data_IF_569330996729
#
_entry.id   IF_569330996729
#
_cell.length_a   1.000
_cell.length_b   1.000
_cell.length_c   1.000
_cell.angle_alpha   90.00
_cell.angle_beta   90.00
_cell.angle_gamma   90.00
#
_symmetry.space_group_name_H-M   'P 1'
#
loop_
_entity.id
_entity.type
_entity.pdbx_description
1 polymer ?
#
# COMPACT_ATOMS: atom_id res chain seq x y z
N UNK A 1 -38.36 21.72 6.06
CA UNK A 1 -37.81 22.50 5.24
C UNK A 1 -37.30 23.84 6.15
N UNK A 2 -36.43 23.75 6.83
CA UNK A 2 -36.35 25.10 7.46
C UNK A 2 -36.14 26.23 6.83
N UNK A 3 -36.96 27.30 6.18
CA UNK A 3 -36.55 28.60 5.87
C UNK A 3 -35.52 29.23 6.69
N UNK A 4 -34.01 29.91 6.66
CA UNK A 4 -33.73 30.91 7.34
C UNK A 4 -33.70 32.43 6.89
N UNK A 5 -34.16 33.27 7.80
CA UNK A 5 -34.21 34.37 7.11
C UNK A 5 -33.33 35.44 7.34
N UNK A 6 -32.45 36.17 6.63
CA UNK A 6 -31.73 37.05 7.15
C UNK A 6 -32.46 38.80 6.98
N UNK A 7 -32.55 38.94 7.84
CA UNK A 7 -32.99 40.18 8.29
C UNK A 7 -32.09 41.94 7.93
N UNK A 8 -31.72 42.07 6.90
CA UNK A 8 -31.27 43.18 6.22
C UNK A 8 -31.78 44.24 6.60
N UNK A 9 -31.77 45.08 7.69
CA UNK A 9 -32.29 46.52 7.88
C UNK A 9 -31.49 47.44 7.07
N UNK A 10 -32.04 48.00 5.85
CA UNK A 10 -31.47 49.18 5.24
C UNK A 10 -32.60 49.78 4.95
N UNK A 11 -32.32 51.50 4.39
CA UNK A 11 -33.16 52.55 4.43
C UNK A 11 -34.49 51.98 3.10
N UNK A 12 -35.68 52.53 3.49
CA UNK A 12 -36.74 52.62 2.56
C UNK A 12 -36.64 51.77 1.70
N UNK A 13 -36.37 50.55 1.08
CA UNK A 13 -37.59 50.07 0.24
C UNK A 13 -37.39 48.02 0.95
N UNK A 14 -38.30 47.58 1.13
CA UNK A 14 -37.90 46.12 1.44
C UNK A 14 -37.54 45.22 -0.02
N UNK A 15 -36.22 44.99 -0.65
CA UNK A 15 -36.14 44.35 -1.46
C UNK A 15 -36.03 42.74 -1.29
N UNK A 16 -37.40 41.66 -1.37
CA UNK A 16 -37.39 40.51 -0.98
C UNK A 16 -36.81 39.59 -1.82
N UNK A 17 -35.12 39.46 -1.43
CA UNK A 17 -34.60 38.45 -2.27
C UNK A 17 -34.76 36.72 -1.60
N UNK A 18 -35.60 35.91 -2.33
CA UNK A 18 -35.85 34.57 -2.30
C UNK A 18 -34.56 33.72 -2.68
N UNK A 19 -33.73 33.40 -1.72
CA UNK A 19 -32.60 32.95 -2.14
C UNK A 19 -33.49 30.99 -2.03
N UNK A 20 -33.49 30.94 -3.33
CA UNK A 20 -33.88 29.41 -3.56
C UNK A 20 -32.42 28.51 -2.85
N UNK A 21 -32.25 28.02 -2.27
CA UNK A 21 -31.41 27.02 -1.92
C UNK A 21 -32.03 26.26 -2.85
N UNK A 22 -31.42 25.45 -4.01
CA UNK A 22 -31.58 24.37 -4.87
C UNK A 22 -30.47 23.66 -4.12
N UNK A 23 -30.76 22.80 -3.07
CA UNK A 23 -29.88 21.42 -3.23
C UNK A 23 -28.96 21.06 -4.08
N UNK A 24 -27.59 21.65 -4.04
CA UNK A 24 -26.68 21.78 -4.73
C UNK A 24 -26.17 20.02 -4.20
N UNK A 25 -26.70 19.03 -4.87
CA UNK A 25 -26.37 18.02 -4.68
C UNK A 25 -25.24 18.08 -5.83
N UNK A 26 -24.05 18.03 -4.30
CA UNK A 26 -22.75 17.55 -5.69
C UNK A 26 -22.84 16.73 -5.99
N UNK A 27 -23.18 16.77 -7.43
CA UNK A 27 -22.89 16.18 -8.45
C UNK A 27 -21.36 15.50 -8.14
N UNK A 28 -21.00 14.39 -7.31
CA UNK A 28 -19.80 13.83 -7.75
C UNK A 28 -19.61 13.23 -8.67
N UNK A 29 -19.08 13.32 -9.63
CA UNK A 29 -19.07 12.04 -10.54
C UNK A 29 -19.43 10.94 -10.73
N UNK A 30 -20.14 10.15 -11.12
CA UNK A 30 -20.45 9.03 -10.63
C UNK A 30 -19.25 8.49 -11.45
N UNK A 31 -17.83 8.03 -10.32
CA UNK A 31 -17.07 7.44 -11.27
C UNK A 31 -17.19 6.09 -12.04
N UNK A 32 -17.42 5.58 -12.99
CA UNK A 32 -17.21 4.57 -13.48
C UNK A 32 -16.11 3.51 -12.96
N UNK A 33 -17.13 2.66 -11.26
CA UNK A 33 -15.89 1.82 -10.56
C UNK A 33 -15.04 0.93 -11.62
N UNK A 34 -15.52 0.84 -12.89
CA UNK A 34 -14.97 -0.26 -13.74
C UNK A 34 -13.04 0.50 -14.01
N UNK A 35 -13.36 2.03 -14.60
CA UNK A 35 -11.82 2.35 -14.52
C UNK A 35 -10.77 2.19 -13.72
N UNK A 36 -9.57 1.93 -13.51
CA UNK A 36 -8.55 1.71 -12.73
C UNK A 36 -8.37 3.02 -11.90
N UNK A 37 -8.60 3.88 -12.00
CA UNK A 37 -8.52 5.01 -11.38
C UNK A 37 -10.23 5.06 -10.79
N UNK A 38 -11.14 4.63 -11.02
CA UNK A 38 -12.31 5.02 -10.24
C UNK A 38 -12.15 3.74 -9.01
N UNK A 39 -11.61 2.59 -9.52
CA UNK A 39 -11.41 1.67 -8.86
C UNK A 39 -10.44 2.39 -7.09
N UNK A 40 -9.40 2.60 -7.64
CA UNK A 40 -8.81 3.31 -6.75
C UNK A 40 -9.40 4.73 -5.66
N UNK A 41 -10.09 5.25 -6.39
CA UNK A 41 -10.52 6.53 -5.80
C UNK A 41 -12.04 5.66 -4.82
N UNK A 42 -12.75 4.90 -5.77
CA UNK A 42 -13.72 4.25 -4.53
C UNK A 42 -13.36 3.38 -3.27
N UNK A 43 -12.29 2.54 -3.66
CA UNK A 43 -11.78 2.59 -2.13
C UNK A 43 -11.03 3.52 -1.14
N UNK A 44 -10.38 4.24 -1.97
CA UNK A 44 -9.80 5.12 -1.10
C UNK A 44 -11.24 5.70 -0.13
N UNK A 45 -12.32 6.24 -0.77
CA UNK A 45 -13.62 6.85 -0.36
C UNK A 45 -14.30 6.49 0.99
N UNK A 46 -14.34 4.54 0.14
CA UNK A 46 -15.00 3.35 1.14
C UNK A 46 -14.30 3.46 2.55
N UNK A 47 -12.75 3.77 2.44
CA UNK A 47 -12.07 3.03 3.86
C UNK A 47 -12.05 4.77 4.27
N UNK A 48 -11.99 5.70 3.67
CA UNK A 48 -12.19 7.00 4.24
C UNK A 48 -13.71 6.89 5.11
N UNK A 49 -14.55 6.53 5.28
CA UNK A 49 -16.09 6.72 5.58
C UNK A 49 -15.79 5.52 6.75
N UNK A 50 -14.96 4.78 6.32
CA UNK A 50 -14.75 3.52 7.59
C UNK A 50 -13.92 4.04 8.87
N UNK A 51 -13.28 5.33 8.56
CA UNK A 51 -12.61 6.05 9.44
C UNK A 51 -10.82 5.70 9.48
N UNK A 52 -10.59 5.41 7.96
CA UNK A 52 -9.17 5.13 7.66
C UNK A 52 -8.53 6.60 7.38
N UNK A 53 -7.58 7.03 7.98
CA UNK A 53 -6.26 8.04 7.18
C UNK A 53 -6.22 7.56 5.94
N UNK A 54 -6.35 8.49 4.81
CA UNK A 54 -5.95 8.17 3.64
C UNK A 54 -4.58 8.77 3.38
N UNK A 55 -3.45 7.65 3.49
CA UNK A 55 -2.28 8.40 3.66
C UNK A 55 -1.66 7.92 1.98
N UNK A 56 -0.53 8.72 1.76
CA UNK A 56 0.42 9.05 0.36
C UNK A 56 0.74 8.06 0.19
N UNK A 57 1.54 7.46 -0.64
CA UNK A 57 2.49 6.11 -1.40
C UNK A 57 3.86 7.18 -0.34
N UNK A 58 4.51 5.62 -0.18
CA UNK A 58 6.01 5.97 0.27
C UNK A 58 6.63 6.21 -1.21
N UNK A 59 7.79 7.40 -1.21
CA UNK A 59 8.21 7.83 -2.22
C UNK A 59 9.49 7.47 -2.84
N UNK A 60 9.56 6.30 -2.30
CA UNK A 60 11.24 5.15 -2.65
C UNK A 60 10.64 3.78 -2.79
N UNK A 61 11.48 2.78 -3.76
CA UNK A 61 10.87 1.57 -4.07
C UNK A 61 10.95 0.94 -2.65
N UNK A 62 9.68 0.03 -2.69
CA UNK A 62 9.49 -0.77 -2.19
C UNK A 62 8.92 -1.99 -2.39
N UNK A 63 8.98 -3.66 -1.76
CA UNK A 63 8.55 -4.90 -2.61
C UNK A 63 7.42 -4.76 -2.20
N UNK A 64 6.70 -4.49 -1.19
CA UNK A 64 5.15 -4.37 -0.52
C UNK A 64 4.66 -2.92 0.23
N UNK A 65 3.47 -3.27 -0.33
CA UNK A 65 2.80 -2.11 1.35
C UNK A 65 3.29 -2.14 2.35
N UNK A 66 3.05 -3.33 2.95
CA UNK A 66 4.11 -3.55 4.28
C UNK A 66 5.29 -2.77 4.58
N UNK A 67 5.97 -2.40 3.10
CA UNK A 67 6.77 -2.09 3.49
C UNK A 67 6.74 -0.10 3.89
N UNK A 68 5.73 0.30 3.96
CA UNK A 68 5.49 1.33 4.30
C UNK A 68 5.41 1.42 5.85
N UNK A 69 6.26 2.90 5.79
CA UNK A 69 6.67 3.08 7.55
C UNK A 69 4.95 3.14 8.50
N UNK A 70 4.32 3.55 7.71
CA UNK A 70 2.28 3.39 8.30
C UNK A 70 2.46 1.92 8.85
N UNK A 71 2.43 0.94 7.74
CA UNK A 71 2.23 -0.75 7.84
C UNK A 71 3.48 -1.17 9.29
N UNK A 72 4.48 -1.04 9.02
CA UNK A 72 5.80 -1.77 9.23
C UNK A 72 6.44 -1.20 11.00
N UNK A 73 6.51 0.27 11.14
CA UNK A 73 6.20 1.30 12.42
C UNK A 73 5.27 0.93 13.11
N UNK A 74 4.48 1.72 12.55
CA UNK A 74 2.71 1.65 13.07
C UNK A 74 2.36 0.30 13.63
N UNK A 75 3.07 -1.29 13.09
CA UNK A 75 2.77 -2.22 13.54
C UNK A 75 3.14 -2.74 15.19
N UNK A 76 4.01 -1.62 15.36
CA UNK A 76 4.87 -1.80 16.82
C UNK A 76 4.07 -1.16 17.61
N UNK A 77 4.10 -1.73 19.10
CA UNK A 77 3.59 -0.33 20.28
C UNK A 77 2.49 -0.96 20.28
N UNK A 78 1.77 -0.31 21.56
CA UNK A 78 -0.14 -0.29 21.99
C UNK A 78 -0.59 0.83 21.40
N UNK A 79 -0.12 1.86 20.31
CA UNK A 79 -0.35 2.97 19.88
C UNK A 79 -1.48 2.12 18.63
N UNK A 80 -2.86 2.96 18.58
CA UNK A 80 -4.02 2.65 17.59
C UNK A 80 -3.21 3.22 16.43
N UNK A 81 -4.41 2.58 15.11
CA UNK A 81 -4.22 3.52 13.73
C UNK A 81 -5.09 2.55 12.72
N UNK A 82 -5.45 3.75 11.82
CA UNK A 82 -6.73 3.45 11.00
C UNK A 82 -5.95 3.68 9.60
N UNK A 83 -5.73 3.50 8.81
CA UNK A 83 -4.99 3.71 7.44
C UNK A 83 -5.09 2.80 6.32
N UNK A 84 -5.33 3.81 5.21
CA UNK A 84 -5.48 3.14 3.82
C UNK A 84 -4.60 4.02 2.59
N UNK A 85 -3.95 3.19 1.68
CA UNK A 85 -3.41 3.90 0.99
C UNK A 85 -3.23 3.02 -0.23
N UNK A 86 -2.61 3.73 -1.84
CA UNK A 86 -2.03 2.89 -2.49
C UNK A 86 -1.00 2.75 -2.25
N UNK A 87 0.19 1.83 -3.01
CA UNK A 87 1.50 2.01 -3.21
C UNK A 87 2.10 1.02 -4.05
N UNK A 88 2.56 1.68 -4.63
CA UNK A 88 3.81 1.27 -5.94
C UNK A 88 4.59 0.09 -5.46
N UNK A 89 4.76 -1.03 -5.82
CA UNK A 89 5.25 -1.59 -5.69
C UNK A 89 6.35 -2.00 -6.45
N UNK A 90 7.81 -2.65 -5.90
CA UNK A 90 8.74 -2.82 -7.31
C UNK A 90 9.20 -4.31 -6.81
N UNK A 91 9.14 -5.36 -7.85
CA UNK A 91 9.89 -6.86 -7.42
C UNK A 91 10.59 -7.23 -9.59
N UNK A 92 11.55 -6.56 -8.84
CA UNK A 92 12.34 -6.40 -9.85
C UNK A 92 12.61 -8.21 -10.99
N UNK A 93 12.88 -9.26 -9.95
CA UNK A 93 12.58 -10.52 -10.41
C UNK A 93 11.53 -10.79 -11.07
N UNK A 94 10.42 -10.33 -11.00
CA UNK A 94 9.16 -10.13 -11.70
C UNK A 94 9.39 -9.76 -13.34
N UNK A 95 9.79 -8.48 -13.52
CA UNK A 95 9.65 -8.61 -14.96
C UNK A 95 9.67 -9.39 -15.94
N UNK A 96 9.14 -9.29 -17.02
CA UNK A 96 8.55 -9.80 -17.92
C UNK A 96 8.76 -9.63 -19.51
N UNK A 97 9.37 -7.74 -19.86
CA UNK A 97 9.70 -7.55 -21.10
C UNK A 97 7.91 -7.06 -21.35
N UNK A 98 7.58 -6.75 -20.60
CA UNK A 98 5.94 -6.61 -21.05
C UNK A 98 4.95 -7.58 -21.54
N UNK A 99 5.48 -8.93 -21.82
CA UNK A 99 5.08 -10.09 -22.81
C UNK A 99 4.69 -10.73 -21.69
N UNK A 100 3.93 -10.74 -20.72
CA UNK A 100 3.11 -11.10 -19.42
C UNK A 100 2.24 -10.65 -19.60
N UNK A 101 0.68 -11.05 -19.52
CA UNK A 101 -0.46 -10.22 -19.29
C UNK A 101 -0.53 -9.92 -17.77
N UNK A 102 -0.31 -10.97 -16.94
CA UNK A 102 -0.47 -11.12 -15.27
C UNK A 102 0.56 -10.96 -14.37
N UNK A 103 1.78 -10.94 -14.76
CA UNK A 103 3.23 -9.79 -13.74
C UNK A 103 4.11 -9.29 -14.48
N UNK A 104 3.96 -8.51 -13.70
CA UNK A 104 4.77 -6.82 -13.57
C UNK A 104 6.00 -6.80 -12.47
N UNK A 105 7.38 -6.13 -12.83
CA UNK A 105 7.99 -6.13 -12.21
C UNK A 105 7.59 -4.90 -11.04
N UNK A 106 6.71 -3.63 -11.26
CA UNK A 106 6.33 -2.68 -10.87
C UNK A 106 4.61 -2.70 -11.25
N UNK A 107 3.68 -2.63 -10.18
CA UNK A 107 2.17 -3.34 -9.81
C UNK A 107 2.02 -1.94 -8.28
N UNK A 108 0.83 -2.38 -8.51
CA UNK A 108 -0.02 -1.52 -7.20
C UNK A 108 -0.93 -2.01 -6.76
N UNK A 109 -0.09 -2.21 -5.12
CA UNK A 109 -1.65 -2.61 -3.54
C UNK A 109 -1.97 -1.43 -3.27
N UNK A 110 -3.34 -1.75 -3.53
CA UNK A 110 -4.19 -0.53 -1.99
C UNK A 110 -4.12 -1.16 -1.09
N UNK A 111 -3.75 -0.80 -0.15
CA UNK A 111 -2.82 -1.52 1.42
C UNK A 111 -3.90 -0.93 2.29
N UNK A 112 -4.52 -1.55 3.69
CA UNK A 112 -5.51 -0.73 4.29
C UNK A 112 -4.70 -1.54 5.72
N UNK A 113 -4.72 -1.04 7.19
CA UNK A 113 -4.20 -1.52 8.33
C UNK A 113 -5.28 -0.99 9.15
N UNK A 114 -5.41 -1.65 9.98
CA UNK A 114 -6.28 -1.26 11.39
C UNK A 114 -5.63 -2.02 12.48
N UNK A 115 -5.49 -1.13 13.93
CA UNK A 115 -5.08 -1.32 14.92
C UNK A 115 -5.58 -1.06 16.01
N UNK A 116 -5.94 -1.78 17.12
CA UNK A 116 -6.15 -3.21 17.13
C UNK A 116 -7.12 -3.50 15.91
N UNK A 117 -7.14 -4.38 15.43
CA UNK A 117 -7.69 -5.40 14.05
C UNK A 117 -9.27 -5.79 14.47
N UNK A 118 -10.39 -5.18 13.89
CA UNK A 118 -11.82 -5.64 14.17
C UNK A 118 -12.42 -6.62 13.81
N UNK A 119 -12.92 -7.29 14.79
CA UNK A 119 -13.27 -8.72 14.58
C UNK A 119 -14.10 -9.00 13.17
N UNK A 120 -14.72 -7.74 12.69
CA UNK A 120 -15.35 -7.82 11.55
C UNK A 120 -14.57 -7.63 9.82
N UNK A 121 -13.34 -7.41 10.48
CA UNK A 121 -12.47 -6.93 9.40
C UNK A 121 -13.02 -7.46 7.87
N UNK A 122 -13.18 -9.15 7.94
CA UNK A 122 -13.73 -9.88 6.45
C UNK A 122 -15.13 -9.24 6.28
N UNK A 123 -16.19 -8.62 6.62
CA UNK A 123 -16.97 -7.92 6.42
C UNK A 123 -16.61 -6.71 5.83
N UNK A 124 -15.69 -6.03 6.54
CA UNK A 124 -15.81 -4.66 5.79
C UNK A 124 -14.69 -4.64 4.69
N UNK A 125 -14.00 -5.70 4.41
CA UNK A 125 -13.44 -5.86 2.99
C UNK A 125 -14.93 -6.69 2.11
N UNK A 126 -15.57 -7.58 2.17
CA UNK A 126 -16.56 -7.62 1.51
C UNK A 126 -17.39 -6.56 1.13
N UNK A 127 -17.80 -5.50 1.88
CA UNK A 127 -18.43 -4.49 1.53
C UNK A 127 -18.08 -3.45 0.65
N UNK A 128 -16.36 -3.77 1.09
CA UNK A 128 -15.60 -2.81 -0.23
C UNK A 128 -15.40 -3.47 -1.72
N UNK A 129 -15.86 -4.64 -1.99
CA UNK A 129 -16.10 -5.06 -3.32
C UNK A 129 -17.09 -4.83 -3.44
N UNK A 130 -17.96 -4.77 -2.56
CA UNK A 130 -19.38 -4.39 -2.98
C UNK A 130 -19.81 -2.69 -3.09
N UNK A 131 -18.56 -1.96 -2.79
CA UNK A 131 -18.38 -0.22 -3.72
C UNK A 131 -17.81 -0.46 -4.89
N UNK A 132 -16.73 -0.98 -4.73
CA UNK A 132 -16.57 -1.27 -6.20
C UNK A 132 -17.28 -2.02 -7.74
N UNK A 133 -18.50 -2.30 -7.04
CA UNK A 133 -19.74 -3.15 -7.86
C UNK A 133 -19.56 -4.58 -8.37
N UNK A 134 -18.86 -5.24 -7.58
CA UNK A 134 -18.36 -6.87 -7.39
C UNK A 134 -19.73 -7.32 -6.74
N UNK A 135 -20.29 -8.25 -7.68
CA UNK A 135 -21.55 -8.98 -7.06
C UNK A 135 -20.98 -10.27 -6.63
N UNK A 136 -20.75 -10.33 -5.24
CA UNK A 136 -20.42 -11.64 -4.22
C UNK A 136 -21.69 -12.78 -4.76
N UNK A 137 -22.86 -12.41 -5.12
CA UNK A 137 -24.03 -13.76 -5.32
C UNK A 137 -23.63 -14.20 -6.17
N UNK A 138 -22.80 -13.82 -7.21
CA UNK A 138 -22.57 -14.66 -8.75
C UNK A 138 -21.41 -14.89 -8.82
N UNK A 139 -20.01 -14.46 -7.99
CA UNK A 139 -18.73 -15.06 -7.63
C UNK A 139 -18.62 -15.92 -6.64
N UNK A 140 -17.76 -16.58 -6.84
CA UNK A 140 -17.08 -17.56 -5.99
C UNK A 140 -15.77 -17.14 -5.50
N UNK A 141 -16.04 -16.46 -4.15
CA UNK A 141 -14.92 -15.90 -3.16
C UNK A 141 -14.50 -16.73 -2.31
N UNK A 142 -13.12 -17.19 -1.96
CA UNK A 142 -12.93 -17.92 -1.05
C UNK A 142 -11.53 -17.41 -0.09
N UNK A 143 -11.84 -17.80 1.00
CA UNK A 143 -10.43 -17.41 1.57
C UNK A 143 -10.22 -19.11 2.43
N UNK A 144 -8.68 -18.92 2.01
CA UNK A 144 -7.63 -19.25 2.09
C UNK A 144 -6.33 -19.47 3.12
N UNK A 145 -6.14 -20.44 3.91
CA UNK A 145 -5.09 -20.08 4.50
C UNK A 145 -3.89 -19.79 4.28
N UNK A 146 -3.17 -18.85 4.70
CA UNK A 146 -1.74 -18.42 4.16
C UNK A 146 -1.41 -18.02 5.30
N UNK A 147 0.06 -18.35 5.54
CA UNK A 147 0.64 -17.80 6.78
C UNK A 147 1.62 -16.93 6.13
N UNK A 148 1.36 -15.74 5.96
CA UNK A 148 2.47 -14.71 5.50
C UNK A 148 3.65 -14.32 6.20
N UNK A 149 4.63 -14.56 5.35
CA UNK A 149 6.47 -14.00 5.90
C UNK A 149 6.69 -13.33 5.29
N UNK A 150 7.77 -11.70 5.59
CA UNK A 150 8.94 -11.98 4.78
C UNK A 150 9.91 -11.40 5.96
N UNK A 151 11.10 -12.64 5.29
CA UNK A 151 12.23 -12.48 6.11
C UNK A 151 12.80 -11.29 6.23
N UNK A 152 13.20 -10.79 5.27
CA UNK A 152 13.93 -9.49 5.12
C UNK A 152 13.33 -8.15 6.19
N UNK A 153 11.76 -8.21 6.48
CA UNK A 153 11.06 -7.08 7.69
C UNK A 153 10.74 -8.06 8.89
N UNK A 154 11.84 -9.16 9.01
CA UNK A 154 12.15 -9.89 10.85
C UNK A 154 10.23 -9.87 10.58
N UNK A 155 9.24 -10.20 9.51
CA UNK A 155 7.74 -10.12 9.53
C UNK A 155 7.19 -11.59 9.50
N UNK A 156 5.96 -11.41 10.16
CA UNK A 156 4.95 -12.99 9.85
C UNK A 156 4.12 -12.56 10.55
N UNK A 157 2.69 -13.27 10.12
CA UNK A 157 1.32 -13.08 10.39
C UNK A 157 0.52 -14.42 10.04
N UNK A 158 -0.71 -14.83 10.78
CA UNK A 158 -1.93 -15.40 10.42
C UNK A 158 -2.59 -14.94 9.50
N UNK A 159 -3.30 -15.15 8.30
CA UNK A 159 -3.78 -14.82 7.30
C UNK A 159 -4.55 -15.69 6.58
N UNK A 160 -5.17 -14.84 5.16
CA UNK A 160 -6.00 -15.93 4.18
C UNK A 160 -5.23 -15.02 3.20
N UNK A 161 -5.09 -15.65 2.09
CA UNK A 161 -5.30 -15.17 0.62
C UNK A 161 -6.92 -15.21 0.21
N UNK A 162 -7.83 -14.28 -0.29
CA UNK A 162 -8.58 -14.29 -1.04
C UNK A 162 -8.70 -14.08 -2.49
N UNK A 163 -9.45 -15.77 -2.88
CA UNK A 163 -8.94 -15.91 -4.26
C UNK A 163 -10.99 -15.51 -4.71
N UNK A 164 -10.84 -14.82 -5.90
CA UNK A 164 -12.00 -14.69 -6.63
C UNK A 164 -11.72 -15.78 -7.66
N UNK A 165 -13.07 -16.53 -8.39
CA UNK A 165 -12.79 -17.22 -9.44
C UNK A 165 -11.29 -17.73 -9.46
N UNK A 166 -10.88 -18.56 -8.88
CA UNK A 166 -9.95 -18.97 -8.57
C UNK A 166 -8.59 -18.16 -9.14
N UNK A 167 -8.80 -16.79 -9.02
CA UNK A 167 -7.63 -15.84 -9.05
C UNK A 167 -7.69 -15.20 -7.68
N UNK A 168 -6.23 -15.26 -6.90
CA UNK A 168 -5.72 -14.91 -6.35
C UNK A 168 -5.99 -13.43 -6.15
N UNK A 169 -6.74 -12.06 -5.17
CA UNK A 169 -7.34 -11.31 -5.81
C UNK A 169 -6.81 -9.97 -4.51
N UNK A 170 -6.45 -10.34 -3.09
CA UNK A 170 -5.99 -9.91 -1.49
C UNK A 170 -5.39 -10.84 -0.80
N UNK A 171 -4.63 -9.92 -0.32
CA UNK A 171 -3.79 -10.65 1.11
C UNK A 171 -4.12 -10.08 2.38
N UNK A 172 -4.64 -11.32 3.36
CA UNK A 172 -4.90 -10.88 4.85
C UNK A 172 -3.75 -11.32 5.70
N UNK A 173 -3.21 -9.88 6.68
CA UNK A 173 -2.18 -10.31 7.27
C UNK A 173 -2.77 -10.05 8.93
N UNK A 174 -2.98 -10.94 9.74
CA UNK A 174 -2.69 -10.49 11.12
C UNK A 174 -1.35 -10.36 12.04
N UNK A 175 -0.84 -9.16 12.13
CA UNK A 175 0.83 -9.47 12.50
C UNK A 175 0.43 -10.13 13.43
N UNK A 176 1.29 -10.73 13.91
CA UNK A 176 2.11 -11.71 14.86
C UNK A 176 3.16 -10.84 15.44
N UNK A 177 4.51 -10.26 14.56
CA UNK A 177 5.73 -10.15 14.92
C UNK A 177 5.59 -9.18 13.49
N UNK A 178 7.30 -7.99 13.57
CA UNK A 178 7.32 -7.74 12.86
C UNK A 178 9.00 -6.96 13.10
N UNK A 179 9.72 -6.93 12.55
CA UNK A 179 11.05 -6.56 12.99
C UNK A 179 11.67 -7.05 14.10
N UNK A 180 11.30 -8.76 14.47
CA UNK A 180 11.51 -9.59 15.67
C UNK A 180 10.57 -9.26 17.15
N UNK A 181 9.85 -8.57 16.38
CA UNK A 181 8.98 -7.92 18.32
C UNK A 181 7.64 -8.41 17.60
N UNK A 182 7.11 -9.21 18.93
CA UNK A 182 5.59 -9.03 19.04
C UNK A 182 4.96 -7.81 18.91
N UNK A 183 3.78 -8.08 17.97
CA UNK A 183 2.41 -7.19 17.57
C UNK A 183 1.72 -7.50 19.02
N UNK A 184 1.34 -6.24 19.75
CA UNK A 184 0.16 -6.20 20.56
C UNK A 184 -0.13 -4.45 20.91
N UNK A 185 -1.68 -4.03 20.63
CA UNK A 185 -2.93 -5.70 19.99
C UNK A 185 -2.21 -6.07 18.57
N UNK A 186 -2.86 -6.70 18.20
CA UNK A 186 -2.34 -7.30 16.59
C UNK A 186 -3.66 -6.31 15.86
N UNK A 187 -2.55 -6.22 14.48
CA UNK A 187 -2.61 -5.30 13.21
C UNK A 187 -3.15 -6.07 11.96
N UNK A 188 -4.49 -6.03 12.09
CA UNK A 188 -4.70 -6.57 10.62
C UNK A 188 -4.54 -5.53 9.36
N UNK A 189 -4.00 -6.13 8.34
CA UNK A 189 -4.04 -5.69 6.92
C UNK A 189 -4.16 -6.27 6.58
N UNK A 190 -4.99 -5.70 4.91
CA UNK A 190 -5.87 -5.80 3.85
C UNK A 190 -4.79 -5.45 2.67
N UNK A 191 -4.05 -7.01 1.85
CA UNK A 191 -3.49 -5.96 0.66
C UNK A 191 -4.46 -6.25 -0.81
N UNK A 192 -4.61 -5.10 -1.46
CA UNK A 192 -5.49 -5.82 -2.50
C UNK A 192 -4.37 -5.78 -3.50
N UNK A 193 -4.44 -6.77 -4.91
CA UNK A 193 -3.99 -6.42 -6.05
C UNK A 193 -4.68 -6.02 -6.86
N UNK A 194 -4.20 -4.39 -6.98
CA UNK A 194 -5.54 -3.64 -7.53
C UNK A 194 -5.70 -4.05 -9.10
N UNK A 195 -4.41 -4.38 -9.79
CA UNK A 195 -4.38 -5.10 -11.33
C UNK A 195 -4.95 -5.83 -11.77
N UNK A 196 -5.50 -7.14 -10.70
CA UNK A 196 -6.08 -8.36 -10.57
C UNK A 196 -7.81 -8.05 -10.28
N UNK A 197 -8.05 -6.87 -9.15
CA UNK A 197 -9.55 -6.85 -8.66
C UNK A 197 -9.76 -5.93 -10.12
N UNK A 198 -8.84 -4.97 -10.72
CA UNK A 198 -9.64 -4.15 -12.54
C UNK A 198 -9.72 -4.44 -13.25
N UNK A 199 -8.90 -6.52 -13.61
CA UNK A 199 -8.95 -7.11 -14.94
C UNK A 199 -10.31 -7.65 -14.33
N UNK A 200 -10.63 -8.37 -13.34
CA UNK A 200 -11.76 -8.86 -12.95
C UNK A 200 -12.93 -7.99 -13.03
N UNK A 201 -12.99 -6.76 -13.02
CA UNK A 201 -14.28 -5.79 -12.93
C UNK A 201 -14.24 -5.07 -14.42
N UNK A 202 -13.36 -5.18 -15.41
CA UNK A 202 -13.45 -5.06 -16.99
C UNK A 202 -13.54 -6.32 -17.57
N UNK A 203 -13.47 -7.17 -17.22
CA UNK A 203 -13.37 -8.49 -18.02
C UNK A 203 -12.39 -8.85 -19.12
N UNK A 204 -11.26 -8.29 -18.33
CA UNK A 204 -9.54 -7.95 -20.10
C UNK A 204 -8.92 -9.14 -18.96
N UNK A 205 -8.24 -10.04 -20.17
CA UNK A 205 -7.37 -10.82 -19.79
C UNK A 205 -5.73 -10.65 -19.63
N UNK A 206 -5.58 -9.51 -19.81
CA UNK A 206 -4.15 -8.94 -19.70
C UNK A 206 -4.23 -7.27 -19.19
N UNK A 207 -3.52 -6.77 -18.01
CA UNK A 207 -3.21 -5.90 -17.44
C UNK A 207 -3.08 -4.77 -18.49
N UNK A 208 -2.78 -4.90 -19.46
CA UNK A 208 -2.37 -3.80 -20.31
C UNK A 208 -3.78 -3.34 -20.85
N UNK A 209 -4.57 -4.29 -21.10
CA UNK A 209 -5.74 -3.58 -21.43
C UNK A 209 -6.79 -2.73 -20.80
N UNK A 210 -6.42 -3.05 -19.30
CA UNK A 210 -7.17 -2.34 -18.54
C UNK A 210 -7.15 -0.46 -19.10
N UNK A 211 -8.90 0.04 -18.89
CA UNK A 211 -9.00 0.98 -18.98
C UNK A 211 -8.33 1.09 -17.63
N UNK A 212 -7.74 2.52 -17.88
CA UNK A 212 -6.84 3.66 -16.60
C UNK A 212 -8.17 4.48 -16.40
N UNK A 213 -8.26 5.34 -17.32
CA UNK A 213 -9.42 6.45 -17.19
C UNK A 213 -10.18 6.21 -19.08
N UNK A 214 -11.62 6.77 -19.06
CA UNK A 214 -12.01 7.83 -20.00
C UNK A 214 -12.53 8.87 -20.11
N UNK A 215 -12.13 9.53 -20.67
CA UNK A 215 -12.29 11.03 -20.85
C UNK A 215 -12.23 12.28 -21.87
N UNK A 216 -12.42 13.17 -21.94
CA UNK A 216 -12.43 14.28 -23.19
C UNK A 216 -11.36 13.83 -23.92
N UNK A 217 -10.38 13.14 -23.91
CA UNK A 217 -9.14 12.91 -24.40
C UNK A 217 -9.35 12.15 -25.20
N UNK A 218 -10.33 10.82 -24.63
CA UNK A 218 -10.34 9.26 -24.98
C UNK A 218 -10.00 8.48 -24.42
N UNK A 219 -10.17 7.55 -24.20
CA UNK A 219 -9.69 6.18 -23.77
C UNK A 219 -8.01 5.94 -23.31
N UNK A 220 -7.85 5.85 -22.01
CA UNK A 220 -6.40 5.42 -21.28
C UNK A 220 -6.08 4.03 -20.99
N UNK A 221 -5.03 3.42 -21.14
CA UNK A 221 -5.13 2.15 -20.94
C UNK A 221 -3.87 1.98 -20.03
N UNK A 222 -3.60 1.21 -19.07
CA UNK A 222 -2.67 0.94 -18.44
C UNK A 222 -1.23 0.86 -19.30
N UNK A 223 -1.67 0.07 -19.97
CA UNK A 223 -0.71 -0.01 -21.12
C UNK A 223 -0.01 0.78 -21.89
N UNK A 224 -0.78 1.89 -22.25
CA UNK A 224 -0.32 2.99 -22.43
C UNK A 224 0.57 4.06 -21.48
N UNK A 225 0.09 3.71 -20.20
CA UNK A 225 1.12 4.45 -19.30
C UNK A 225 2.35 3.46 -18.37
N UNK A 226 2.37 1.90 -18.48
CA UNK A 226 3.23 1.54 -18.12
C UNK A 226 3.92 0.71 -18.89
N UNK A 227 3.61 0.17 -20.07
CA UNK A 227 4.00 -1.09 -20.94
C UNK A 227 5.51 -0.78 -21.61
N UNK A 228 5.99 0.34 -21.66
CA UNK A 228 7.57 0.72 -21.87
C UNK A 228 7.89 0.77 -20.52
N UNK A 229 7.30 1.33 -19.60
CA UNK A 229 8.28 1.23 -18.44
C UNK A 229 8.61 -0.51 -17.97
N UNK A 230 7.81 -1.43 -18.17
CA UNK A 230 7.90 -2.58 -17.89
C UNK A 230 8.84 -3.40 -18.86
N UNK A 231 9.30 -3.07 -20.20
CA UNK A 231 10.11 -3.06 -20.97
C UNK A 231 11.16 -3.39 -20.63
N UNK A 232 11.70 -1.49 -20.53
CA UNK A 232 12.56 -0.99 -20.13
C UNK A 232 13.12 -1.26 -18.51
N UNK A 233 12.66 -1.55 -17.77
CA UNK A 233 12.43 -1.76 -16.47
C UNK A 233 13.60 -3.42 -16.39
N UNK A 234 12.46 -4.09 -17.43
CA UNK A 234 13.02 -5.47 -17.29
C UNK A 234 14.62 -5.80 -18.25
N UNK A 235 14.44 -4.66 -18.98
CA UNK A 235 15.96 -5.14 -19.44
C UNK A 235 17.28 -4.50 -18.62
N UNK A 236 16.56 -3.45 -17.89
CA UNK A 236 17.73 -2.60 -16.56
C UNK A 236 17.37 -3.67 -15.45
N UNK A 237 16.77 -4.33 -15.00
CA UNK A 237 16.74 -4.90 -14.07
C UNK A 237 17.63 -6.81 -14.38
N UNK A 238 17.24 -7.17 -15.58
CA UNK A 238 18.13 -8.81 -16.01
C UNK A 238 19.84 -8.36 -16.67
N UNK A 239 19.75 -7.08 -17.18
CA UNK A 239 20.77 -6.66 -18.37
C UNK A 239 21.87 -6.03 -17.89
N UNK A 240 21.29 -4.65 -17.56
CA UNK A 240 22.02 -3.30 -18.07
C UNK A 240 22.07 -2.76 -17.01
N UNK A 241 21.31 -3.42 -15.21
CA UNK A 241 21.90 -2.80 -13.67
C UNK A 241 23.40 -3.18 -13.90
N UNK A 242 24.16 -2.32 -13.29
CA UNK A 242 25.59 -2.01 -12.96
C UNK A 242 26.08 -2.61 -11.51
N UNK A 243 26.17 -3.93 -11.81
CA UNK A 243 26.56 -4.98 -10.31
C UNK A 243 27.40 -4.34 -9.55
N UNK A 244 28.46 -3.64 -10.01
CA UNK A 244 29.53 -3.13 -9.24
C UNK A 244 28.97 -1.88 -7.79
N UNK A 245 28.43 -0.81 -9.29
CA UNK A 245 27.48 0.05 -8.59
C UNK A 245 26.11 -0.87 -7.09
N UNK A 246 25.91 -1.47 -7.87
CA UNK A 246 24.92 -1.77 -6.78
C UNK A 246 25.38 -2.92 -5.64
N UNK A 247 26.58 -3.32 -5.81
CA UNK A 247 27.27 -3.95 -4.52
C UNK A 247 27.99 -2.55 -3.29
N UNK A 248 28.21 -1.57 -4.00
CA UNK A 248 28.72 -0.42 -3.25
C UNK A 248 27.35 0.50 -2.55
N UNK A 249 26.75 0.47 -3.59
CA UNK A 249 25.52 0.83 -2.79
C UNK A 249 24.76 0.52 -1.69
N UNK A 250 24.62 -0.98 -1.69
CA UNK A 250 24.06 -1.66 -0.62
C UNK A 250 24.95 -1.33 0.66
N UNK A 251 26.38 -1.26 0.17
CA UNK A 251 27.15 -1.16 1.67
C UNK A 251 27.22 0.21 2.45
N UNK A 252 27.19 0.93 1.63
CA UNK A 252 26.81 2.55 1.94
C UNK A 252 25.81 2.19 2.49
N UNK A 253 24.23 2.23 2.28
CA UNK A 253 22.96 2.44 2.61
C UNK A 253 23.07 1.45 4.13
N UNK A 254 23.76 0.19 4.52
CA UNK A 254 23.70 -0.37 5.37
C UNK A 254 24.53 0.21 6.44
N UNK A 255 25.51 1.01 5.74
CA UNK A 255 26.84 1.80 6.99
C UNK A 255 26.07 2.59 7.40
N UNK A 256 25.01 3.67 6.49
CA UNK A 256 24.36 4.51 6.82
C UNK A 256 23.78 4.19 7.93
N UNK A 257 22.95 3.63 7.76
CA UNK A 257 21.65 2.53 8.83
C UNK A 257 22.32 2.19 10.33
N UNK A 258 23.39 1.81 10.38
CA UNK A 258 23.93 1.28 11.32
C UNK A 258 24.61 3.19 11.92
N UNK A 259 24.84 3.62 11.30
CA UNK A 259 25.38 4.80 11.87
C UNK A 259 24.67 5.49 12.40
N UNK A 260 23.09 5.94 11.49
CA UNK A 260 22.09 6.67 12.24
C UNK A 260 21.97 5.90 13.53
N UNK A 261 21.90 4.40 14.17
CA UNK A 261 21.05 3.43 14.83
C UNK A 261 22.19 3.60 15.69
N UNK A 262 23.49 4.24 15.62
CA UNK A 262 24.39 4.24 16.99
C UNK A 262 24.62 5.45 17.18
N UNK A 263 23.69 6.42 17.27
CA UNK A 263 23.48 7.94 17.67
C UNK A 263 23.02 7.63 19.02
N UNK A 264 23.68 8.38 19.83
CA UNK A 264 23.33 8.75 21.28
C UNK A 264 21.65 8.98 21.31
N UNK A 265 21.09 9.91 20.30
CA UNK A 265 19.45 9.88 20.11
C UNK A 265 19.25 8.62 18.81
N UNK A 266 19.03 7.81 18.51
CA UNK A 266 18.86 7.20 17.34
C UNK A 266 17.47 7.40 16.38
N UNK A 267 17.95 7.72 14.87
CA UNK A 267 17.63 8.08 14.13
C UNK A 267 16.54 6.84 13.28
N UNK A 268 15.72 5.87 14.20
CA UNK A 268 14.89 5.01 13.09
C UNK A 268 14.23 5.19 11.98
N UNK A 269 13.39 6.29 11.46
CA UNK A 269 13.27 6.85 10.48
C UNK A 269 13.79 6.69 9.17
N UNK A 270 15.25 7.65 9.48
CA UNK A 270 16.01 7.91 8.25
C UNK A 270 17.09 6.40 8.03
N UNK A 271 16.97 5.56 9.31
CA UNK A 271 17.79 4.20 9.33
C UNK A 271 16.59 3.19 8.58
N UNK A 272 15.57 3.57 8.79
CA UNK A 272 14.53 2.43 7.71
C UNK A 272 14.94 2.92 6.05
N UNK A 273 14.47 4.31 6.11
CA UNK A 273 14.77 4.44 4.77
C UNK A 273 15.61 3.78 3.89
N UNK A 274 16.84 3.79 4.75
CA UNK A 274 18.00 3.73 3.97
C UNK A 274 18.37 1.68 4.00
N UNK A 275 17.64 1.24 5.00
CA UNK A 275 17.63 -0.06 4.85
C UNK A 275 16.33 -0.44 3.45
N UNK A 276 15.20 0.03 3.02
CA UNK A 276 14.38 -0.21 2.01
C UNK A 276 15.17 0.14 0.95
N UNK A 277 16.20 1.19 0.58
CA UNK A 277 17.09 1.28 -0.39
C UNK A 277 17.93 0.24 -0.54
N UNK A 278 19.02 -0.62 0.55
CA UNK A 278 19.39 -1.39 0.75
C UNK A 278 18.77 -3.02 0.10
N UNK A 279 17.15 -3.08 0.73
CA UNK A 279 16.52 -4.23 0.22
C UNK A 279 16.04 -3.96 -1.01
N UNK A 280 15.98 -2.89 -1.55
CA UNK A 280 16.11 -2.55 -3.70
C UNK A 280 16.72 -3.27 -3.93
N UNK A 281 18.06 -2.60 -3.74
CA UNK A 281 19.45 -3.15 -4.17
C UNK A 281 19.81 -4.44 -4.27
N UNK A 282 19.27 -4.95 -2.97
CA UNK A 282 19.17 -6.69 -3.07
C UNK A 282 18.55 -7.21 -4.36
N UNK A 283 17.12 -7.05 -4.24
CA UNK A 283 16.25 -7.24 -5.27
C UNK A 283 17.18 -6.93 -6.71
N UNK A 284 18.03 -6.35 -6.83
CA UNK A 284 18.12 -5.87 -8.27
C UNK A 284 19.49 -6.99 -8.27
N UNK A 285 20.51 -6.87 -7.36
CA UNK A 285 21.70 -8.00 -7.34
C UNK A 285 21.24 -9.54 -7.77
N UNK A 286 20.20 -9.54 -6.86
CA UNK A 286 19.15 -10.78 -7.36
C UNK A 286 18.48 -10.95 -8.70
N UNK A 287 17.97 -10.55 -9.24
CA UNK A 287 17.54 -10.01 -10.81
C UNK A 287 18.98 -10.10 -11.55
N UNK A 288 19.58 -9.54 -11.49
CA UNK A 288 21.04 -9.01 -11.94
C UNK A 288 21.71 -10.85 -12.04
N UNK A 289 21.31 -11.79 -11.37
CA UNK A 289 21.50 -12.86 -10.90
C UNK A 289 23.13 -12.87 -10.17
N UNK A 290 23.58 -11.76 -9.58
CA UNK A 290 25.26 -11.45 -9.27
C UNK A 290 25.32 -12.19 -8.17
N UNK A 291 24.64 -12.79 -7.08
CA UNK A 291 24.61 -13.52 -5.84
C UNK A 291 24.44 -14.48 -6.31
N UNK A 292 25.20 -15.73 -5.31
CA UNK A 292 24.21 -16.92 -5.20
C UNK A 292 23.23 -17.23 -4.44
N UNK A 293 22.67 -18.21 -4.22
CA UNK A 293 21.88 -19.04 -3.20
C UNK A 293 22.35 -18.70 -1.66
N UNK A 294 23.77 -19.07 -1.87
CA UNK A 294 23.85 -18.65 -0.15
C UNK A 294 24.28 -17.92 0.15
N UNK A 295 24.66 -16.57 -0.67
CA UNK A 295 24.97 -15.79 -0.11
C UNK A 295 23.54 -14.87 -0.24
N UNK A 296 22.66 -14.96 -0.88
CA UNK A 296 21.27 -14.50 -0.78
C UNK A 296 20.89 -14.52 0.47
N UNK A 297 21.03 -15.57 1.48
CA UNK A 297 21.03 -15.74 2.60
C UNK A 297 21.53 -14.75 3.65
N UNK A 298 22.88 -14.17 3.23
CA UNK A 298 23.52 -13.44 3.94
C UNK A 298 23.09 -12.50 3.70
N UNK A 299 22.69 -11.63 2.65
CA UNK A 299 22.11 -10.71 2.64
C UNK A 299 20.94 -10.20 3.22
N UNK A 300 19.54 -11.34 2.95
CA UNK A 300 18.98 -11.67 3.84
C UNK A 300 18.48 -11.18 5.37
N UNK A 301 20.00 -12.13 5.59
CA UNK A 301 20.07 -12.02 7.28
C UNK A 301 21.01 -10.54 7.71
N UNK A 302 21.58 -10.18 6.95
CA UNK A 302 21.99 -8.57 6.87
C UNK A 302 20.74 -7.32 7.23
N UNK A 303 19.95 -7.56 5.89
CA UNK A 303 19.03 -6.86 6.00
C UNK A 303 17.84 -7.00 7.17
N UNK A 304 17.69 -8.47 7.92
CA UNK A 304 16.75 -8.15 9.03
C UNK A 304 17.48 -7.72 9.92
N UNK A 305 18.87 -8.06 10.27
CA UNK A 305 19.25 -7.32 11.57
C UNK A 305 19.13 -5.84 11.45
N UNK A 306 19.51 -5.67 10.64
CA UNK A 306 19.22 -3.76 10.70
C UNK A 306 17.50 -4.01 10.82
N UNK A 307 16.33 -4.47 10.50
CA UNK A 307 15.23 -3.94 10.27
C UNK A 307 14.79 -4.52 11.78
N UNK A 308 15.62 -5.42 12.48
CA UNK A 308 14.88 -5.43 14.08
C UNK A 308 15.42 -4.43 14.57
N UNK A 309 17.04 -4.32 14.24
CA UNK A 309 17.76 -2.96 15.12
C UNK A 309 16.61 -1.22 14.94
N UNK A 310 16.07 -1.58 13.71
CA UNK A 310 15.21 -0.11 13.66
C UNK A 310 14.25 -0.38 14.51
N UNK A 311 13.37 -1.34 14.71
CA UNK A 311 11.90 -1.99 15.39
C UNK A 311 12.22 -2.04 16.71
N UNK A 312 13.46 -1.91 17.40
CA UNK A 312 13.79 -1.73 18.96
C UNK A 312 13.96 -0.48 19.16
N UNK A 313 15.01 0.65 17.63
CA UNK A 313 15.08 1.85 18.57
C UNK A 313 13.72 2.81 18.07
N UNK A 314 12.59 2.25 17.31
CA UNK A 314 11.59 2.98 16.96
C UNK A 314 10.49 2.73 18.31
N UNK A 315 10.69 1.32 18.55
CA UNK A 315 9.72 1.05 19.98
C UNK A 315 10.34 2.15 21.07
N UNK A 316 11.25 2.08 21.31
CA UNK A 316 11.98 2.74 22.54
C UNK A 316 11.74 3.68 22.51
N UNK A 317 12.18 4.97 21.17
CA UNK A 317 11.56 6.23 21.23
C UNK A 317 9.82 6.79 21.49
N UNK A 318 9.04 5.49 20.91
CA UNK A 318 7.74 5.90 21.49
C UNK A 318 7.34 5.67 22.47
N UNK A 319 7.90 4.47 23.73
CA UNK A 319 7.71 4.42 24.92
C UNK A 319 8.17 5.53 25.22
N UNK A 320 9.37 6.52 24.95
CA UNK A 320 10.17 7.15 25.95
C UNK A 320 9.30 8.60 26.28
N UNK A 321 8.08 9.13 24.73
CA UNK A 321 7.46 9.92 25.33
C UNK A 321 5.76 9.42 25.55
N UNK A 322 5.79 7.78 26.16
CA UNK A 322 4.76 7.79 26.77
C UNK A 322 3.55 7.36 25.79
N UNK A 323 3.81 6.48 24.19
CA UNK A 323 3.02 6.43 23.32
C UNK A 323 1.67 7.29 23.13
N UNK A 324 1.81 8.75 22.46
CA UNK A 324 0.90 9.50 23.22
C UNK A 324 -0.63 9.24 22.58
N UNK A 325 -0.46 8.29 20.93
CA UNK A 325 -1.74 8.08 20.64
C UNK A 325 -2.97 7.25 21.08
N UNK A 326 -2.01 6.45 22.58
CA UNK A 326 -3.04 5.97 23.34
C UNK A 326 -3.97 6.99 24.35
N UNK A 327 -3.29 7.80 24.72
CA UNK A 327 -3.94 8.98 25.41
C UNK A 327 -4.92 10.06 24.72
N UNK A 328 -5.65 9.56 23.36
CA UNK A 328 -6.42 10.61 22.98
C UNK A 328 -7.86 9.79 22.96
N UNK A 329 -8.14 8.91 23.63
CA UNK A 329 -9.90 8.66 23.90
C UNK A 329 -10.32 9.00 25.15
#
# INVERSE_FOLDING_TARGET
MPSIYLNIRGYNNALLITFTLKTCEFYMPKFDPKSFQSLILTLQHYWARQGCTIVQPMDMEVGAGTSHPMTYLRALGPEPVAAAYVQPTRRPTDGRYGQNPNRLQHYYQFQVILKPSPENIQDLYLDSLREVSLDLTIHDIRFVEDNWENPTLGAWGLGWEVWLNGMEVTQFTYFQQVGGLKCRPIMGEITYGLERLGMYLQGVDSVYHLAWSDGPLGLTTYGDVFHQNEVEQSKYNFEYANVAFLFTCFEEYEKEAKNLLSLDNPLPIPAYERILKATHTFNLLNARKAISVTERQHYILRIRTLTKAVAEAYYASREAIGFPLCKAH
#
